data_IF_940261958703
#
_entry.id   IF_940261958703
#
_cell.length_a   1.000
_cell.length_b   1.000
_cell.length_c   1.000
_cell.angle_alpha   90.00
_cell.angle_beta   90.00
_cell.angle_gamma   90.00
#
_symmetry.space_group_name_H-M   'P 1'
#
loop_
_entity.id
_entity.type
_entity.pdbx_description
1 polymer ?
#
# COMPACT_ATOMS: atom_id res chain seq x y z
N UNK A 1 -3.52 4.35 -22.78
CA UNK A 1 -4.70 4.50 -21.66
C UNK A 1 -5.74 5.67 -21.99
N UNK A 2 -5.26 6.49 -22.94
CA UNK A 2 -5.87 7.48 -23.41
C UNK A 2 -7.36 7.42 -23.56
N UNK A 3 -7.84 6.41 -24.14
CA UNK A 3 -9.02 6.19 -24.70
C UNK A 3 -9.99 5.34 -24.14
N UNK A 4 -9.33 4.86 -22.99
CA UNK A 4 -10.09 4.43 -21.35
C UNK A 4 -11.26 5.14 -20.94
N UNK A 5 -12.63 4.24 -21.11
CA UNK A 5 -13.42 5.37 -20.54
C UNK A 5 -14.29 4.29 -19.38
N UNK A 6 -14.76 5.31 -18.54
CA UNK A 6 -15.44 4.55 -17.48
C UNK A 6 -16.73 4.29 -17.30
N UNK A 7 -17.16 3.28 -16.60
CA UNK A 7 -19.19 3.21 -16.80
C UNK A 7 -19.03 2.50 -15.47
N UNK A 8 -20.49 2.80 -15.18
CA UNK A 8 -20.82 2.20 -13.84
C UNK A 8 -20.07 1.92 -12.81
N UNK A 9 -19.44 2.96 -11.89
CA UNK A 9 -18.85 3.17 -10.47
C UNK A 9 -20.00 3.04 -9.47
N UNK A 10 -21.28 3.35 -9.28
CA UNK A 10 -22.02 3.40 -8.62
C UNK A 10 -21.82 2.59 -7.26
N UNK A 11 -21.38 1.64 -7.51
CA UNK A 11 -21.05 0.41 -6.21
C UNK A 11 -19.66 0.23 -5.74
N UNK A 12 -19.11 1.17 -6.45
CA UNK A 12 -17.16 1.09 -5.78
C UNK A 12 -17.06 2.64 -4.92
N UNK A 13 -16.81 2.02 -4.21
CA UNK A 13 -16.53 2.67 -2.08
C UNK A 13 -15.15 2.42 -2.39
N UNK A 14 -14.23 1.61 -2.60
CA UNK A 14 -13.30 1.83 -2.67
C UNK A 14 -12.59 1.44 -3.38
N UNK A 15 -11.32 2.07 -3.94
CA UNK A 15 -10.01 1.73 -5.15
C UNK A 15 -9.06 1.14 -4.08
N UNK A 16 -8.36 -0.16 -4.07
CA UNK A 16 -7.01 -0.34 -3.25
C UNK A 16 -5.97 -0.80 -3.84
N UNK A 17 -5.03 -0.45 -4.37
CA UNK A 17 -3.93 -0.71 -5.06
C UNK A 17 -2.64 -1.31 -4.63
N UNK A 18 -2.48 -2.47 -4.99
CA UNK A 18 -1.96 -4.15 -4.38
C UNK A 18 -0.35 -4.13 -5.58
N UNK A 19 0.42 -3.85 -4.11
CA UNK A 19 1.78 -4.47 -4.72
C UNK A 19 2.42 -5.41 -5.06
N UNK A 20 1.61 -6.30 -4.46
CA UNK A 20 2.36 -7.43 -4.94
C UNK A 20 0.94 -8.82 -5.83
N UNK A 21 1.74 -9.66 -6.61
CA UNK A 21 0.86 -10.22 -7.70
C UNK A 21 0.10 -11.27 -7.22
N UNK A 22 0.36 -12.39 -5.96
CA UNK A 22 0.06 -13.13 -5.38
C UNK A 22 -0.97 -12.61 -4.28
N UNK A 23 -0.48 -11.26 -3.94
CA UNK A 23 -1.12 -10.90 -2.90
C UNK A 23 -2.48 -9.94 -3.84
N UNK A 24 -2.55 -9.51 -4.37
CA UNK A 24 -3.53 -9.32 -5.86
C UNK A 24 -4.89 -9.79 -5.79
N UNK A 25 -4.16 -11.70 -6.07
CA UNK A 25 -5.26 -12.72 -6.47
C UNK A 25 -5.85 -12.90 -5.08
N UNK A 26 -5.21 -12.16 -3.80
CA UNK A 26 -5.66 -13.46 -2.98
C UNK A 26 -6.93 -12.20 -1.69
N UNK A 27 -6.30 -10.67 -1.99
CA UNK A 27 -7.11 -9.95 -1.75
C UNK A 27 -8.52 -9.54 -1.74
N UNK A 28 -9.57 -10.02 -1.12
CA UNK A 28 -10.97 -9.46 -1.65
C UNK A 28 -11.95 -8.57 -0.79
N UNK A 29 -12.32 -7.67 -1.32
CA UNK A 29 -12.61 -6.47 -0.53
C UNK A 29 -13.52 -5.91 -1.25
N UNK A 30 -15.09 -5.61 -0.79
CA UNK A 30 -16.21 -6.09 -1.00
C UNK A 30 -16.71 -4.58 -1.53
N UNK A 31 -17.20 -4.25 -2.62
CA UNK A 31 -17.27 -2.75 -3.32
C UNK A 31 -16.05 -2.19 -3.48
N UNK A 32 -15.42 -2.79 -4.00
CA UNK A 32 -13.74 -2.55 -4.55
C UNK A 32 -13.61 -2.80 -5.72
N UNK A 33 -12.83 -1.48 -6.46
CA UNK A 33 -11.77 -1.45 -7.24
C UNK A 33 -10.32 -1.93 -7.21
N UNK A 34 -9.55 -3.42 -7.03
CA UNK A 34 -8.37 -3.81 -6.77
C UNK A 34 -8.02 -3.29 -8.11
N UNK A 35 -6.34 -2.69 -7.89
CA UNK A 35 -5.44 -2.23 -8.97
C UNK A 35 -3.74 -2.73 -8.68
N UNK A 36 -3.68 -3.80 -9.48
CA UNK A 36 -2.25 -4.41 -9.30
C UNK A 36 -1.31 -3.52 -9.82
N UNK A 37 -0.04 -3.39 -9.12
CA UNK A 37 1.11 -2.19 -9.21
C UNK A 37 1.98 -3.09 -9.76
N UNK A 38 2.39 -4.14 -9.49
CA UNK A 38 3.87 -4.79 -9.60
C UNK A 38 5.14 -4.34 -9.34
N UNK A 39 5.05 -3.62 -8.11
CA UNK A 39 6.10 -1.96 -7.80
C UNK A 39 5.98 -1.00 -8.44
N UNK A 40 6.04 0.17 -7.87
CA UNK A 40 5.59 1.51 -8.16
C UNK A 40 6.76 2.97 -8.77
N UNK A 41 6.87 2.11 -10.70
CA UNK A 41 7.62 3.04 -10.99
C UNK A 41 7.30 3.53 -12.53
N UNK A 42 5.80 2.83 -12.68
CA UNK A 42 5.35 3.27 -14.31
C UNK A 42 4.07 4.47 -14.52
N UNK A 43 4.77 5.78 -15.20
CA UNK A 43 3.85 6.80 -15.44
C UNK A 43 2.75 6.33 -16.37
N UNK A 44 2.26 4.86 -16.80
CA UNK A 44 1.14 4.30 -17.15
C UNK A 44 0.36 4.49 -16.00
N UNK A 45 0.70 3.39 -15.24
CA UNK A 45 0.02 3.17 -13.91
C UNK A 45 -0.84 4.19 -13.15
N UNK A 46 0.44 5.93 -12.90
CA UNK A 46 -0.04 7.29 -12.68
C UNK A 46 -1.12 7.25 -13.09
N UNK A 47 -1.04 7.27 -14.78
CA UNK A 47 -2.28 8.18 -15.40
C UNK A 47 -3.08 7.26 -15.35
N UNK A 48 -3.09 5.86 -14.61
CA UNK A 48 -4.31 5.24 -14.81
C UNK A 48 -5.25 5.45 -13.81
N UNK A 49 -4.08 5.81 -12.31
CA UNK A 49 -5.18 6.32 -11.14
C UNK A 49 -5.66 7.32 -10.98
N UNK A 50 -5.05 8.36 -11.45
CA UNK A 50 -5.16 9.32 -11.90
C UNK A 50 -7.20 9.93 -12.75
N UNK A 51 -6.95 8.44 -13.51
CA UNK A 51 -8.19 9.19 -14.31
C UNK A 51 -9.17 8.03 -13.69
N UNK A 52 -9.20 7.27 -12.59
CA UNK A 52 -10.32 6.39 -11.90
C UNK A 52 -10.51 7.76 -10.50
N UNK A 53 -9.37 8.35 -10.10
CA UNK A 53 -9.75 9.11 -9.34
C UNK A 53 -10.47 10.47 -9.85
N UNK A 54 -10.59 11.04 -11.13
CA UNK A 54 -11.00 12.12 -11.77
C UNK A 54 -13.04 11.32 -11.70
N UNK A 55 -13.09 10.36 -12.32
CA UNK A 55 -14.18 9.00 -12.43
C UNK A 55 -14.83 9.20 -11.39
N UNK A 56 -13.94 8.97 -9.96
CA UNK A 56 -14.63 8.53 -8.80
C UNK A 56 -14.18 9.06 -7.49
N UNK A 57 -14.04 10.41 -7.65
CA UNK A 57 -13.32 10.84 -6.43
C UNK A 57 -13.72 10.96 -5.11
N UNK A 58 -15.29 10.50 -5.13
CA UNK A 58 -15.97 9.83 -3.92
C UNK A 58 -15.39 8.50 -3.07
N UNK A 59 -14.97 7.79 -4.24
CA UNK A 59 -14.63 6.44 -3.20
C UNK A 59 -13.18 6.57 -2.03
N UNK A 60 -12.53 5.83 -1.16
CA UNK A 60 -11.73 5.50 -0.33
C UNK A 60 -10.44 5.39 -1.15
N UNK A 61 -9.19 6.18 -1.35
CA UNK A 61 -8.38 5.32 -1.83
C UNK A 61 -7.05 5.00 -0.50
N UNK A 62 -7.05 3.39 -0.99
CA UNK A 62 -5.90 2.29 -0.11
C UNK A 62 -4.82 2.29 -1.22
N UNK A 63 -3.64 1.57 0.05
CA UNK A 63 -2.26 1.06 -0.49
C UNK A 63 -2.34 -0.01 0.18
N UNK A 64 -2.18 -1.18 -0.15
CA UNK A 64 -1.77 -2.33 0.35
C UNK A 64 -0.19 -3.26 -0.27
N UNK A 65 0.91 -2.73 0.59
CA UNK A 65 2.17 -2.98 0.73
C UNK A 65 2.76 -3.87 1.78
N UNK A 66 3.94 -3.78 1.57
CA UNK A 66 5.18 -4.67 2.54
C UNK A 66 5.13 -3.50 3.92
N UNK A 67 4.91 -4.00 5.13
CA UNK A 67 5.34 -3.19 6.09
C UNK A 67 6.77 -3.70 6.06
N UNK A 68 7.31 -2.95 5.28
CA UNK A 68 8.94 -2.35 5.11
C UNK A 68 9.51 -1.14 4.51
N UNK A 69 10.79 -0.55 4.49
CA UNK A 69 10.56 0.27 4.06
C UNK A 69 10.02 1.17 2.68
N UNK A 70 10.02 -0.23 1.71
CA UNK A 70 10.08 -0.54 0.75
C UNK A 70 7.97 0.17 0.35
N UNK A 71 7.82 -1.08 0.84
CA UNK A 71 6.25 -0.55 1.02
C UNK A 71 5.98 0.77 1.57
N UNK A 72 6.40 1.44 2.57
CA UNK A 72 6.17 2.42 2.71
C UNK A 72 7.04 3.65 1.93
N UNK A 73 8.11 3.86 1.39
CA UNK A 73 8.63 4.25 0.38
C UNK A 73 7.24 4.58 -1.02
N UNK A 74 6.80 3.51 -1.52
CA UNK A 74 6.09 3.21 -2.44
C UNK A 74 4.66 4.15 -2.02
N UNK A 75 4.30 3.94 -0.85
CA UNK A 75 2.85 4.63 -0.42
C UNK A 75 3.25 5.93 0.04
N UNK A 76 4.34 6.31 0.30
CA UNK A 76 4.80 7.85 -0.36
C UNK A 76 4.63 8.77 -1.43
N UNK A 77 5.10 7.66 -2.27
CA UNK A 77 5.70 7.85 -3.96
C UNK A 77 4.09 8.19 -4.52
N UNK A 78 3.27 7.11 -4.01
CA UNK A 78 1.91 7.26 -4.43
C UNK A 78 1.21 8.61 -4.30
N UNK A 79 0.94 8.76 -3.16
CA UNK A 79 0.72 10.12 -2.90
C UNK A 79 0.99 11.41 -3.62
N UNK A 80 2.41 11.29 -3.34
CA UNK A 80 3.36 12.78 -4.10
C UNK A 80 3.02 12.80 -5.55
N UNK A 81 2.77 11.56 -5.99
CA UNK A 81 3.31 11.59 -7.44
C UNK A 81 1.55 11.39 -8.24
N UNK A 82 0.70 11.15 -7.56
CA UNK A 82 -0.43 11.16 -8.19
C UNK A 82 -1.49 12.32 -7.84
N UNK A 83 -1.27 12.85 -6.51
CA UNK A 83 -1.68 13.95 -5.09
C UNK A 83 -3.35 12.89 -4.60
N UNK A 84 -3.29 11.98 -5.54
CA UNK A 84 -4.55 11.22 -4.80
C UNK A 84 -4.12 11.00 -3.11
N UNK A 85 -5.34 11.04 -1.96
CA UNK A 85 -5.38 10.84 -0.73
C UNK A 85 -5.55 9.35 -0.37
N UNK A 86 -4.37 8.73 -0.72
CA UNK A 86 -4.27 7.29 -0.31
C UNK A 86 -4.22 7.21 1.60
N UNK A 87 -4.67 6.26 1.46
CA UNK A 87 -4.50 5.46 3.31
C UNK A 87 -3.95 4.13 2.91
N UNK A 88 -2.84 3.91 3.85
CA UNK A 88 -2.52 3.26 4.16
C UNK A 88 -3.61 2.08 4.57
N UNK A 89 -3.26 0.78 3.97
CA UNK A 89 -4.49 -0.59 4.33
C UNK A 89 -3.36 -1.85 4.37
N UNK A 90 -3.57 -1.92 5.73
CA UNK A 90 -2.73 -3.47 6.62
C UNK A 90 -1.55 -3.19 6.60
N UNK A 91 -0.67 -1.99 6.62
CA UNK A 91 -0.13 -1.31 7.32
C UNK A 91 0.63 -0.79 8.60
N UNK A 92 -0.11 -1.16 9.39
CA UNK A 92 -0.27 -0.68 10.64
C UNK A 92 0.61 -1.44 11.38
N UNK A 93 0.54 -0.94 12.80
CA UNK A 93 1.28 -1.91 13.90
C UNK A 93 -0.13 -2.98 14.12
N UNK A 94 -1.39 -3.42 14.22
CA UNK A 94 -1.85 -3.86 14.51
C UNK A 94 -1.88 -5.06 13.90
N UNK A 95 -2.05 -4.77 12.65
CA UNK A 95 -1.51 -6.21 11.27
C UNK A 95 -0.02 -6.40 11.63
N UNK A 96 0.74 -5.84 12.01
CA UNK A 96 2.58 -5.98 11.88
C UNK A 96 2.48 -7.03 13.45
N UNK A 97 1.59 -6.71 14.57
CA UNK A 97 1.30 -7.55 15.89
C UNK A 97 0.83 -8.84 15.37
N UNK A 98 -0.27 -8.67 14.63
CA UNK A 98 -1.52 -9.99 14.46
C UNK A 98 -0.46 -10.89 14.14
N UNK A 99 0.11 -10.53 12.40
CA UNK A 99 0.95 -11.84 11.73
C UNK A 99 2.44 -11.73 12.15
N UNK A 100 3.25 -11.15 13.18
CA UNK A 100 4.26 -11.01 13.90
C UNK A 100 5.08 -12.71 13.89
N UNK A 101 4.22 -13.51 13.89
CA UNK A 101 4.85 -14.95 13.87
C UNK A 101 5.39 -15.26 12.25
N UNK A 102 4.86 -14.49 11.70
CA UNK A 102 5.49 -14.98 10.07
C UNK A 102 6.55 -13.34 9.30
N UNK A 103 6.79 -12.79 10.55
CA UNK A 103 7.13 -12.20 10.25
C UNK A 103 9.20 -12.09 10.08
N UNK A 104 9.83 -11.99 9.04
CA UNK A 104 11.06 -11.61 8.84
C UNK A 104 12.16 -10.72 9.68
N UNK A 105 13.84 -11.55 9.93
CA UNK A 105 14.43 -10.19 10.55
C UNK A 105 14.34 -8.99 9.62
N UNK A 106 14.72 -7.79 10.13
CA UNK A 106 15.30 -6.73 9.71
C UNK A 106 17.17 -7.05 9.27
N UNK A 107 17.11 -6.33 8.18
CA UNK A 107 18.61 -6.81 7.68
C UNK A 107 19.17 -5.36 7.95
N UNK A 108 20.46 -4.96 7.84
CA UNK A 108 21.10 -3.26 8.53
C UNK A 108 20.49 -2.37 7.49
N UNK A 109 20.17 -3.21 5.98
CA UNK A 109 19.85 -1.74 4.93
C UNK A 109 18.95 -1.45 5.52
N UNK A 110 17.38 -2.39 5.98
CA UNK A 110 16.55 -1.85 6.38
C UNK A 110 16.50 -0.98 7.61
N UNK A 111 16.88 -1.46 8.41
CA UNK A 111 17.14 -0.50 9.64
C UNK A 111 17.36 0.81 9.29
N UNK A 112 18.19 1.32 8.61
CA UNK A 112 19.15 2.20 7.94
C UNK A 112 17.92 2.88 6.93
N UNK A 113 17.01 2.10 6.44
CA UNK A 113 16.33 3.18 5.37
C UNK A 113 14.94 3.57 6.49
N UNK A 114 14.53 2.55 7.52
CA UNK A 114 13.61 2.85 8.63
C UNK A 114 13.66 4.07 9.17
N UNK A 115 14.63 3.93 9.78
CA UNK A 115 15.20 5.29 10.52
C UNK A 115 15.19 6.52 9.75
N UNK A 116 15.54 6.65 8.12
CA UNK A 116 14.81 7.65 8.08
C UNK A 116 13.66 8.27 7.49
N UNK A 117 12.60 7.36 7.70
CA UNK A 117 11.26 7.26 7.59
C UNK A 117 10.72 7.11 9.13
N UNK A 118 11.26 7.44 9.80
CA UNK A 118 10.51 7.72 11.32
C UNK A 118 10.13 8.69 11.40
N UNK A 119 10.66 9.36 10.77
CA UNK A 119 10.41 11.35 10.50
C UNK A 119 8.66 11.19 10.08
N UNK A 120 8.27 10.21 9.46
CA UNK A 120 6.89 10.55 9.24
C UNK A 120 6.07 9.43 10.06
N UNK A 121 4.81 10.84 10.26
CA UNK A 121 3.93 10.42 11.50
C UNK A 121 2.87 9.23 11.37
N UNK A 122 2.75 8.84 10.35
CA UNK A 122 1.90 7.98 10.06
C UNK A 122 2.30 6.42 10.38
N UNK A 123 3.59 6.29 9.90
CA UNK A 123 4.33 5.12 9.91
C UNK A 123 5.09 4.74 11.14
N UNK A 124 5.74 6.27 11.89
CA UNK A 124 6.23 6.53 13.19
C UNK A 124 6.26 5.32 14.24
N UNK A 125 4.83 4.63 14.56
CA UNK A 125 4.63 3.68 15.65
C UNK A 125 5.19 2.21 14.79
N UNK A 126 4.87 2.59 13.65
CA UNK A 126 5.05 0.75 13.32
C UNK A 126 6.46 0.57 13.10
N UNK A 127 7.12 1.62 12.37
CA UNK A 127 8.17 1.67 12.45
C UNK A 127 9.48 1.16 13.21
N UNK A 128 8.72 2.70 14.91
CA UNK A 128 9.73 1.90 16.04
C UNK A 128 9.11 0.65 16.42
N UNK A 129 8.30 -0.17 16.28
CA UNK A 129 8.03 -1.47 16.69
C UNK A 129 8.95 -2.44 15.62
N UNK A 130 9.13 -1.83 14.41
CA UNK A 130 10.08 -2.92 13.69
C UNK A 130 11.05 -3.21 14.18
N UNK A 131 11.78 -2.04 14.43
CA UNK A 131 13.13 -1.79 14.84
C UNK A 131 13.38 -2.11 16.33
N UNK A 132 12.69 -1.98 17.40
CA UNK A 132 12.52 -2.87 18.49
C UNK A 132 12.59 -4.07 18.53
N UNK A 133 11.43 -4.81 17.79
CA UNK A 133 11.25 -6.33 17.67
C UNK A 133 12.44 -6.76 16.48
N UNK A 134 13.17 -6.03 15.65
CA UNK A 134 14.51 -6.49 14.75
C UNK A 134 13.07 -7.26 13.78
N UNK A 135 11.92 -6.42 13.08
CA UNK A 135 10.94 -7.32 12.73
C UNK A 135 10.45 -6.46 11.06
N UNK A 136 9.92 -7.40 10.20
CA UNK A 136 9.42 -6.56 8.74
C UNK A 136 8.20 -7.87 8.64
N UNK A 137 7.58 -7.27 7.92
CA UNK A 137 6.19 -8.43 7.35
C UNK A 137 5.90 -7.63 5.53
N UNK A 138 6.10 -9.08 5.26
CA UNK A 138 5.99 -9.34 3.85
C UNK A 138 4.31 -9.69 3.57
N UNK A 139 3.77 -9.13 2.31
CA UNK A 139 1.82 -8.50 2.49
C UNK A 139 1.60 -10.00 2.09
N UNK A 140 1.87 -10.79 1.55
CA UNK A 140 1.92 -12.27 1.11
C UNK A 140 1.50 -13.06 2.68
N UNK A 141 2.14 -12.61 3.69
CA UNK A 141 1.51 -13.31 4.87
C UNK A 141 0.62 -12.75 5.52
N UNK A 142 -0.05 -12.06 4.91
CA UNK A 142 -1.54 -11.39 5.70
C UNK A 142 -2.43 -12.36 4.65
N UNK A 143 -3.17 -13.27 5.76
CA UNK A 143 -3.78 -14.02 5.60
C UNK A 143 -5.51 -14.12 5.73
N UNK A 144 -6.50 -13.76 4.76
CA UNK A 144 -7.84 -13.87 4.96
C UNK A 144 -8.35 -15.44 4.28
#
# INVERSE_FOLDING_TARGET
IENIRFSDFSRIQKVITVENLTSFFRCHEENSLLVYLGGYHNRVRRKLLQKIYDAIPAAKYYHFGDIDAGGFLIFLDLRKKTEIPFESFRMDLDTLKQYSQYGKKLTETDKKRLEKLEEEKEFSEVIRYMLEKNIKLEQECIIE
#
